data_IF_941363849949
#
_entry.id   IF_941363849949
#
_cell.length_a   1.000
_cell.length_b   1.000
_cell.length_c   1.000
_cell.angle_alpha   90.00
_cell.angle_beta   90.00
_cell.angle_gamma   90.00
#
_symmetry.space_group_name_H-M   'P 1'
#
loop_
_entity.id
_entity.type
_entity.pdbx_description
1 polymer ?
#
# COMPACT_ATOMS: atom_id res chain seq x y z
N UNK A 1 -15.64 -7.29 12.30
CA UNK A 1 -16.07 -6.39 12.71
C UNK A 1 -16.54 -5.63 11.07
N UNK A 2 -17.46 -6.18 10.47
CA UNK A 2 -18.45 -6.18 8.96
C UNK A 2 -18.19 -4.33 8.82
N UNK A 3 -17.02 -4.47 8.09
CA UNK A 3 -16.96 -2.70 7.25
C UNK A 3 -18.34 -2.12 6.64
N UNK A 4 -18.86 -1.15 6.80
CA UNK A 4 -19.96 -0.46 6.49
C UNK A 4 -19.59 -0.32 5.00
N UNK A 5 -20.00 -0.73 4.02
CA UNK A 5 -19.95 -0.32 2.73
C UNK A 5 -21.00 0.74 2.08
N UNK A 6 -20.09 1.94 1.03
CA UNK A 6 -21.09 3.14 0.65
C UNK A 6 -20.85 3.00 -0.63
N UNK A 7 -21.91 3.19 -1.41
CA UNK A 7 -21.87 3.32 -2.81
C UNK A 7 -21.31 4.87 -2.97
N UNK A 8 -20.53 4.43 -4.23
CA UNK A 8 -20.11 5.99 -5.10
C UNK A 8 -20.18 5.42 -6.06
N UNK A 9 -20.70 6.63 -6.94
CA UNK A 9 -20.87 6.60 -8.66
C UNK A 9 -19.58 7.29 -8.86
N UNK A 10 -18.96 6.57 -9.91
CA UNK A 10 -17.43 7.09 -10.46
C UNK A 10 -17.74 6.85 -12.17
N UNK A 11 -17.29 8.05 -12.93
CA UNK A 11 -16.97 8.10 -14.33
C UNK A 11 -16.18 7.11 -14.72
N UNK A 12 -16.22 6.32 -15.80
CA UNK A 12 -14.66 5.63 -16.50
C UNK A 12 -15.21 5.52 -17.89
N UNK A 13 -14.47 4.55 -18.76
CA UNK A 13 -14.35 4.69 -20.36
C UNK A 13 -15.66 3.46 -20.37
N UNK A 14 -16.33 3.63 -21.30
CA UNK A 14 -17.37 3.06 -21.40
C UNK A 14 -17.26 1.85 -22.22
N UNK A 15 -15.93 1.79 -23.30
CA UNK A 15 -15.79 0.75 -23.92
C UNK A 15 -14.75 -0.52 -22.82
N UNK A 16 -14.09 0.27 -22.22
CA UNK A 16 -13.18 -0.77 -20.72
C UNK A 16 -14.46 -1.19 -19.91
N UNK A 17 -15.49 -0.89 -19.54
CA UNK A 17 -17.02 -1.13 -18.86
C UNK A 17 -17.41 -2.23 -19.66
N UNK A 18 -17.93 -1.98 -20.84
CA UNK A 18 -18.08 -2.92 -21.86
C UNK A 18 -17.72 -4.01 -21.99
N UNK A 19 -15.98 -3.89 -22.09
CA UNK A 19 -15.61 -5.11 -22.10
C UNK A 19 -15.22 -6.20 -21.25
N UNK A 20 -15.40 -4.94 -19.70
CA UNK A 20 -14.91 -5.71 -18.33
C UNK A 20 -16.70 -6.69 -18.14
N UNK A 21 -17.63 -6.06 -18.73
CA UNK A 21 -18.90 -6.85 -18.75
C UNK A 21 -18.88 -8.56 -19.69
N UNK A 22 -18.29 -7.70 -20.75
CA UNK A 22 -18.40 -9.01 -21.62
C UNK A 22 -17.16 -10.10 -21.18
N UNK A 23 -16.81 -9.91 -20.35
CA UNK A 23 -15.19 -10.67 -19.90
C UNK A 23 -15.82 -11.35 -18.75
N UNK A 24 -17.30 -10.91 -17.71
CA UNK A 24 -17.56 -11.64 -16.60
C UNK A 24 -16.67 -10.54 -15.33
N UNK A 25 -16.52 -9.68 -15.52
CA UNK A 25 -15.52 -9.23 -14.51
C UNK A 25 -16.61 -8.39 -13.32
N UNK A 26 -16.49 -8.48 -11.96
CA UNK A 26 -16.51 -7.95 -10.83
C UNK A 26 -16.20 -6.38 -10.75
N UNK A 27 -16.83 -5.35 -11.86
CA UNK A 27 -16.20 -4.39 -11.48
C UNK A 27 -16.33 -3.26 -9.99
N UNK A 28 -17.46 -3.88 -9.15
CA UNK A 28 -17.00 -3.15 -7.73
C UNK A 28 -16.16 -3.96 -6.82
N UNK A 29 -15.34 -5.26 -6.87
CA UNK A 29 -14.27 -5.83 -6.78
C UNK A 29 -13.18 -5.23 -7.20
N UNK A 30 -13.01 -4.69 -8.75
CA UNK A 30 -11.96 -4.61 -9.30
C UNK A 30 -11.99 -3.65 -8.78
N UNK A 31 -13.12 -2.62 -8.88
CA UNK A 31 -12.54 -1.56 -8.23
C UNK A 31 -11.98 -0.90 -6.99
N UNK A 32 -12.50 -2.12 -6.06
CA UNK A 32 -12.04 -2.07 -4.36
C UNK A 32 -10.89 -2.42 -4.44
N UNK A 33 -10.57 -3.39 -4.97
CA UNK A 33 -8.45 -3.55 -5.24
C UNK A 33 -7.90 -2.86 -5.53
N UNK A 34 -8.21 -2.09 -6.85
CA UNK A 34 -7.79 -1.08 -7.68
C UNK A 34 -7.06 0.25 -6.17
N UNK A 35 -8.65 0.37 -6.03
CA UNK A 35 -8.35 1.78 -4.62
C UNK A 35 -7.45 1.13 -3.28
N UNK A 36 -7.41 0.10 -3.31
CA UNK A 36 -6.45 -0.27 -1.93
C UNK A 36 -5.52 -0.71 -2.28
N UNK A 37 -5.06 -1.06 -3.40
CA UNK A 37 -3.64 -1.06 -3.60
C UNK A 37 -3.26 0.30 -4.17
N UNK A 38 -4.08 1.37 -4.60
CA UNK A 38 -3.36 2.43 -4.69
C UNK A 38 -3.21 3.64 -3.43
N UNK A 39 -4.23 3.07 -2.26
CA UNK A 39 -4.23 4.08 -0.84
C UNK A 39 -3.04 2.85 -0.35
N UNK A 40 -3.17 1.85 -0.14
CA UNK A 40 -1.50 1.33 0.62
C UNK A 40 -0.26 1.88 -0.37
N UNK A 41 0.12 1.91 -1.47
CA UNK A 41 1.10 2.44 -1.66
C UNK A 41 1.56 4.02 -1.20
N UNK A 42 0.55 5.11 -1.24
CA UNK A 42 0.15 6.20 -1.04
C UNK A 42 0.88 6.36 0.78
N UNK A 43 -0.24 5.54 1.29
CA UNK A 43 0.37 5.20 2.77
C UNK A 43 1.66 4.85 3.22
N UNK A 44 2.07 4.12 2.47
CA UNK A 44 3.75 3.27 2.68
C UNK A 44 4.53 4.61 1.97
N UNK A 45 4.11 5.56 0.91
CA UNK A 45 4.98 6.61 0.53
C UNK A 45 5.35 7.56 1.50
N UNK A 46 3.69 8.34 2.27
CA UNK A 46 3.94 8.95 3.30
C UNK A 46 4.63 8.62 4.70
N UNK A 47 4.40 7.47 4.86
CA UNK A 47 5.30 7.05 6.45
C UNK A 47 6.40 6.84 5.91
N UNK A 48 6.96 6.98 4.39
CA UNK A 48 8.98 6.80 4.23
C UNK A 48 9.15 8.09 4.21
N UNK A 49 8.57 8.90 4.10
CA UNK A 49 8.92 10.10 4.48
C UNK A 49 8.76 10.90 5.51
N UNK A 50 7.70 10.95 6.48
CA UNK A 50 7.46 10.77 7.27
C UNK A 50 8.52 10.40 8.44
N UNK A 51 8.87 9.26 8.50
CA UNK A 51 9.84 8.87 8.75
C UNK A 51 11.51 8.41 8.33
N UNK A 52 12.11 8.71 7.34
CA UNK A 52 12.92 9.28 6.27
C UNK A 52 14.37 9.74 7.43
N UNK A 53 14.06 11.66 8.14
CA UNK A 53 14.82 11.23 9.00
C UNK A 53 15.13 10.39 10.09
N UNK A 54 14.29 9.65 11.07
CA UNK A 54 14.51 8.93 11.88
C UNK A 54 15.15 7.45 11.38
N UNK A 55 14.84 7.18 10.15
CA UNK A 55 15.71 6.22 9.69
C UNK A 55 17.04 6.37 9.30
N UNK A 56 17.41 7.41 8.63
CA UNK A 56 18.71 8.33 8.22
C UNK A 56 19.54 7.91 9.71
N UNK A 57 19.16 8.13 10.81
CA UNK A 57 20.05 8.75 12.15
C UNK A 57 20.40 7.45 12.53
N UNK A 58 19.26 6.70 12.50
CA UNK A 58 19.08 4.84 13.07
C UNK A 58 20.42 4.09 12.33
N UNK A 59 20.17 4.68 11.09
CA UNK A 59 21.37 4.12 9.66
C UNK A 59 22.45 4.24 10.42
N UNK A 60 22.81 5.95 10.95
CA UNK A 60 24.40 6.34 10.98
C UNK A 60 24.67 5.42 12.33
N UNK A 61 23.47 5.40 13.30
CA UNK A 61 23.87 5.08 14.59
C UNK A 61 24.56 3.78 14.51
N UNK A 62 23.67 2.52 13.32
CA UNK A 62 24.51 1.26 13.77
C UNK A 62 25.59 1.30 12.99
N UNK A 63 25.88 2.14 11.63
CA UNK A 63 27.22 1.85 10.95
C UNK A 63 28.15 2.54 12.15
N UNK A 64 27.88 3.89 12.72
CA UNK A 64 28.88 3.65 14.08
C UNK A 64 28.69 2.83 15.02
N UNK A 65 28.06 2.19 15.89
CA UNK A 65 27.99 0.85 16.81
C UNK A 65 27.47 -0.43 16.63
N UNK A 66 27.65 -0.33 15.14
CA UNK A 66 27.35 -1.88 14.71
C UNK A 66 26.11 -2.08 15.03
N UNK A 67 25.37 -3.41 13.91
CA UNK A 67 23.93 -3.97 14.29
C UNK A 67 23.75 -4.45 15.65
N UNK A 68 22.81 -3.90 17.02
CA UNK A 68 21.99 -3.62 18.27
C UNK A 68 22.15 -5.91 18.16
N UNK A 69 22.45 -6.41 19.25
CA UNK A 69 22.15 -7.67 19.39
C UNK A 69 22.75 -8.79 18.94
N UNK A 70 23.80 -7.72 17.65
CA UNK A 70 24.23 -9.01 16.68
C UNK A 70 25.00 -10.16 17.32
N UNK A 71 25.53 -9.64 18.07
CA UNK A 71 26.39 -11.38 18.82
C UNK A 71 25.34 -12.15 19.51
N UNK A 72 23.99 -12.22 19.41
CA UNK A 72 22.99 -13.07 19.78
C UNK A 72 22.55 -14.15 18.38
N UNK A 73 22.67 -13.60 17.54
CA UNK A 73 22.01 -14.47 16.11
C UNK A 73 22.38 -15.45 16.29
N UNK A 74 21.47 -16.48 16.43
CA UNK A 74 21.66 -17.71 15.94
C UNK A 74 21.67 -18.24 14.49
N UNK A 75 22.78 -18.86 13.46
CA UNK A 75 22.49 -18.94 12.36
C UNK A 75 21.98 -20.51 12.43
#
# INVERSE_FOLDING_TARGET
MTATRRATSMTLDAALLDEARALGINLSRAAEEGILAQVRAERARRWKEDNAADIAAYNRWIEENGVPLARYRKF
#
